data_IF_060782894168
#
_entry.id   IF_060782894168
#
_cell.length_a   1.000
_cell.length_b   1.000
_cell.length_c   1.000
_cell.angle_alpha   90.00
_cell.angle_beta   90.00
_cell.angle_gamma   90.00
#
_symmetry.space_group_name_H-M   'P 1'
#
loop_
_entity.id
_entity.type
_entity.pdbx_description
1 polymer ?
#
# COMPACT_ATOMS: atom_id res chain seq x y z
N UNK A 1 -12.35 -1.50 2.18
CA UNK A 1 -11.50 -0.41 1.87
C UNK A 1 -10.35 -0.13 0.98
N UNK A 2 -9.61 -1.22 0.62
CA UNK A 2 -8.85 -1.42 -0.41
C UNK A 2 -9.48 -1.70 -1.59
N UNK A 3 -10.69 -1.82 -1.62
CA UNK A 3 -11.49 -2.71 -3.08
C UNK A 3 -11.73 -1.00 -3.63
N UNK A 4 -11.52 -0.30 -3.11
CA UNK A 4 -12.18 1.63 -3.64
C UNK A 4 -11.03 1.92 -4.77
N UNK A 5 -9.77 1.14 -4.77
CA UNK A 5 -8.37 1.27 -5.63
C UNK A 5 -8.53 0.44 -6.61
N UNK A 6 -8.84 -0.70 -6.43
CA UNK A 6 -8.65 -1.62 -7.08
C UNK A 6 -8.82 -1.96 -8.77
N UNK A 7 -8.05 -1.89 -9.76
CA UNK A 7 -7.91 -1.74 -10.87
C UNK A 7 -8.23 -3.35 -11.62
N UNK A 8 -9.38 -2.94 -12.84
CA UNK A 8 -9.24 -4.60 -13.59
C UNK A 8 -8.38 -5.30 -14.51
N UNK A 9 -6.92 -4.34 -14.53
CA UNK A 9 -5.34 -5.48 -14.69
C UNK A 9 -4.82 -4.71 -13.84
N UNK A 10 -3.91 -4.97 -12.91
CA UNK A 10 -2.99 -4.77 -12.05
C UNK A 10 -1.93 -5.18 -12.87
N UNK A 11 -0.87 -4.49 -12.69
CA UNK A 11 0.64 -4.41 -13.31
C UNK A 11 1.24 -5.36 -12.02
N UNK A 12 2.04 -6.47 -12.72
CA UNK A 12 2.76 -7.45 -11.93
C UNK A 12 3.64 -6.55 -10.66
N UNK A 13 3.31 -7.27 -9.43
CA UNK A 13 3.45 -6.59 -7.85
C UNK A 13 4.69 -6.12 -7.46
N UNK A 14 5.59 -7.51 -8.31
CA UNK A 14 7.25 -6.69 -8.59
C UNK A 14 8.07 -5.67 -8.95
N UNK A 15 6.98 -5.61 -10.00
CA UNK A 15 7.32 -4.64 -11.55
C UNK A 15 6.76 -3.31 -10.52
N UNK A 16 5.76 -2.86 -9.70
CA UNK A 16 4.76 -2.40 -9.17
C UNK A 16 6.02 -1.40 -7.97
N UNK A 17 6.29 -2.35 -7.14
CA UNK A 17 7.45 -2.62 -5.77
C UNK A 17 8.69 -1.93 -6.43
N UNK A 18 9.35 -2.54 -7.05
CA UNK A 18 10.71 -1.67 -8.09
C UNK A 18 10.70 -0.34 -8.87
N UNK A 19 9.85 -0.02 -9.53
CA UNK A 19 9.04 1.15 -9.96
C UNK A 19 8.68 2.31 -8.70
N UNK A 20 8.18 1.53 -8.55
CA UNK A 20 7.67 2.87 -6.87
C UNK A 20 8.61 3.11 -5.65
N UNK A 21 9.65 2.40 -5.92
CA UNK A 21 10.87 2.49 -5.09
C UNK A 21 11.64 3.32 -5.95
N UNK A 22 11.75 3.01 -7.21
CA UNK A 22 12.94 3.59 -8.47
C UNK A 22 12.57 4.90 -8.11
N UNK A 23 11.23 4.61 -8.48
CA UNK A 23 10.74 6.40 -8.71
C UNK A 23 10.69 7.32 -7.72
N UNK A 24 10.39 7.12 -6.90
CA UNK A 24 10.99 7.79 -5.32
C UNK A 24 12.32 8.07 -5.06
N UNK A 25 13.16 7.04 -5.23
CA UNK A 25 14.59 7.65 -4.82
C UNK A 25 14.91 8.88 -5.99
N UNK A 26 14.33 8.71 -7.00
CA UNK A 26 14.45 9.66 -8.32
C UNK A 26 13.98 10.97 -8.04
N UNK A 27 12.73 10.95 -7.42
CA UNK A 27 11.69 12.17 -7.00
C UNK A 27 12.55 12.67 -6.27
N UNK A 28 13.08 12.04 -4.85
CA UNK A 28 13.68 12.85 -3.96
C UNK A 28 15.09 13.35 -4.12
N UNK A 29 16.18 13.14 -4.97
CA UNK A 29 16.96 13.54 -5.75
C UNK A 29 16.49 14.80 -6.36
N UNK A 30 15.92 14.89 -7.23
CA UNK A 30 15.52 15.92 -8.06
C UNK A 30 14.62 17.12 -7.84
N UNK A 31 14.27 16.66 -6.46
CA UNK A 31 13.45 17.71 -5.82
C UNK A 31 14.04 19.18 -5.42
N UNK A 32 15.48 19.61 -5.48
CA UNK A 32 15.78 20.78 -5.54
C UNK A 32 15.39 21.64 -6.41
N UNK A 33 15.13 21.44 -8.00
CA UNK A 33 15.49 22.04 -9.29
C UNK A 33 13.97 21.93 -9.37
N UNK A 34 13.36 23.34 -10.17
CA UNK A 34 12.22 23.56 -11.00
C UNK A 34 12.29 22.63 -11.90
N UNK A 35 12.93 21.69 -12.34
CA UNK A 35 12.88 20.34 -12.94
C UNK A 35 11.75 19.39 -12.07
N UNK A 36 11.97 19.35 -10.99
CA UNK A 36 10.73 18.39 -10.35
C UNK A 36 9.33 18.65 -10.67
N UNK A 37 8.80 20.15 -11.10
CA UNK A 37 7.33 19.55 -11.94
C UNK A 37 7.20 19.13 -13.35
N UNK A 38 8.39 18.89 -14.09
CA UNK A 38 7.95 18.66 -14.97
C UNK A 38 8.13 17.25 -14.77
N UNK A 39 9.56 16.93 -13.90
CA UNK A 39 9.27 15.05 -13.70
C UNK A 39 7.75 14.83 -13.26
N UNK A 40 7.44 15.48 -11.97
CA UNK A 40 5.71 14.79 -11.42
C UNK A 40 4.83 15.21 -12.34
N UNK A 41 4.89 15.47 -13.72
CA UNK A 41 4.02 15.75 -14.69
C UNK A 41 3.94 14.52 -15.51
N UNK A 42 5.24 14.09 -15.96
CA UNK A 42 5.54 13.15 -17.32
C UNK A 42 5.05 11.49 -15.98
N UNK A 43 5.33 11.53 -14.54
CA UNK A 43 4.58 10.15 -13.97
C UNK A 43 3.47 10.56 -13.71
N UNK A 44 2.57 11.34 -13.53
CA UNK A 44 1.19 11.62 -13.94
C UNK A 44 0.79 11.02 -15.13
N UNK A 45 1.61 11.64 -16.05
CA UNK A 45 0.83 11.25 -17.63
C UNK A 45 1.28 9.62 -17.58
N UNK A 46 2.41 9.47 -17.43
CA UNK A 46 2.70 7.65 -17.32
C UNK A 46 1.31 6.96 -16.75
N UNK A 47 1.12 7.33 -15.44
CA UNK A 47 0.21 6.79 -14.83
C UNK A 47 -0.82 6.49 -15.22
N UNK A 48 -1.33 7.66 -15.96
CA UNK A 48 -2.71 7.83 -16.74
C UNK A 48 -2.85 6.75 -18.06
N UNK A 49 -1.26 6.89 -18.66
CA UNK A 49 -1.20 5.57 -19.69
C UNK A 49 -1.53 4.45 -19.56
N UNK A 50 -0.89 4.58 -18.15
CA UNK A 50 -0.92 2.84 -17.95
C UNK A 50 -2.51 2.20 -17.25
N UNK A 51 -3.31 3.35 -17.34
CA UNK A 51 -5.03 3.03 -16.79
C UNK A 51 -5.16 3.11 -15.16
N UNK A 52 -4.11 3.33 -14.62
CA UNK A 52 -4.63 4.22 -12.93
C UNK A 52 -5.05 5.25 -13.13
N UNK A 53 -5.57 6.01 -14.03
CA UNK A 53 -6.44 7.25 -13.64
C UNK A 53 -7.30 7.62 -12.39
N UNK A 54 -7.73 6.56 -12.19
CA UNK A 54 -9.13 6.57 -10.80
C UNK A 54 -7.90 7.09 -9.36
N UNK A 55 -7.13 6.37 -9.26
CA UNK A 55 -6.27 5.94 -8.63
C UNK A 55 -5.02 7.17 -8.47
N UNK A 56 -4.52 7.68 -9.54
CA UNK A 56 -3.64 8.47 -9.44
C UNK A 56 -4.23 9.72 -9.05
N UNK A 57 -5.41 10.05 -9.74
CA UNK A 57 -6.15 11.24 -9.57
C UNK A 57 -6.50 11.85 -8.11
N UNK A 58 -7.29 10.73 -7.41
CA UNK A 58 -7.77 11.00 -5.83
C UNK A 58 -6.16 11.09 -4.88
N UNK A 59 -5.42 10.24 -5.76
CA UNK A 59 -4.10 10.12 -4.46
C UNK A 59 -3.51 11.52 -5.29
N UNK A 60 -2.97 12.03 -6.33
CA UNK A 60 -2.58 13.21 -6.53
C UNK A 60 -3.13 14.87 -5.72
N UNK A 61 -4.95 14.60 -6.32
CA UNK A 61 -5.23 15.64 -5.47
C UNK A 61 -5.54 15.80 -3.68
N UNK A 62 -5.43 14.88 -3.19
CA UNK A 62 -5.08 14.05 -2.02
C UNK A 62 -3.99 15.22 -1.41
N UNK A 63 -3.06 14.46 -2.23
CA UNK A 63 -1.39 15.07 -1.63
C UNK A 63 -1.22 16.29 -2.11
N UNK A 64 -1.67 16.81 -3.12
CA UNK A 64 -1.62 18.41 -3.70
C UNK A 64 -2.41 19.57 -2.33
N UNK A 65 -3.38 18.60 -1.83
CA UNK A 65 -4.11 19.89 -0.88
C UNK A 65 -3.27 19.42 0.63
N UNK A 66 -2.92 18.27 0.82
CA UNK A 66 -1.63 17.99 2.22
C UNK A 66 -0.34 18.65 2.20
N UNK A 67 0.22 18.67 0.80
CA UNK A 67 1.58 19.44 0.07
C UNK A 67 1.13 20.93 0.41
N UNK A 68 -0.12 21.95 0.22
CA UNK A 68 -0.60 23.03 0.34
C UNK A 68 -0.32 23.32 1.54
N UNK A 69 -0.86 22.83 2.53
CA UNK A 69 -0.60 23.20 4.14
C UNK A 69 -0.04 23.22 4.54
N UNK A 70 0.70 22.32 4.12
CA UNK A 70 2.59 21.91 4.74
C UNK A 70 3.39 23.05 3.82
N UNK A 71 3.21 23.13 2.65
CA UNK A 71 4.19 24.37 2.51
C UNK A 71 3.75 25.87 2.62
N UNK A 72 2.51 26.03 2.58
CA UNK A 72 1.91 27.34 3.47
C UNK A 72 2.07 27.47 4.97
N UNK A 73 2.27 26.48 6.34
CA UNK A 73 3.14 26.34 7.15
C UNK A 73 4.56 26.63 6.93
N UNK A 74 5.03 26.18 6.40
CA UNK A 74 6.57 26.56 5.58
C UNK A 74 6.82 27.45 5.21
N UNK A 75 6.22 28.40 4.39
CA UNK A 75 6.03 29.89 4.11
C UNK A 75 6.25 30.73 5.02
N UNK A 76 5.41 30.71 5.88
CA UNK A 76 4.91 31.79 7.12
C UNK A 76 5.94 31.19 7.86
N UNK A 77 6.82 29.78 8.43
CA UNK A 77 8.25 30.35 9.43
C UNK A 77 9.84 30.56 8.44
N UNK A 78 9.54 30.10 7.24
CA UNK A 78 10.88 30.33 6.62
C UNK A 78 10.95 31.79 5.50
N UNK A 79 9.67 32.55 5.05
CA UNK A 79 9.64 33.37 4.53
C UNK A 79 10.09 33.03 3.13
N UNK A 80 10.63 32.43 2.43
CA UNK A 80 10.97 32.04 1.45
C UNK A 80 10.51 31.24 0.42
N UNK A 81 9.87 32.01 -0.95
CA UNK A 81 9.08 30.82 -1.67
C UNK A 81 9.31 29.81 -2.07
N UNK A 82 11.04 30.03 -2.35
CA UNK A 82 11.54 28.49 -3.24
C UNK A 82 10.91 27.25 -1.87
N UNK A 83 11.02 27.38 -0.48
CA UNK A 83 10.94 26.27 0.24
C UNK A 83 9.53 25.87 0.29
N UNK A 84 8.45 26.90 0.25
CA UNK A 84 6.79 26.32 -0.30
C UNK A 84 7.03 25.79 -1.52
N UNK A 85 7.59 25.67 -2.55
CA UNK A 85 7.40 24.79 -4.04
C UNK A 85 8.17 24.05 -3.70
N UNK A 86 9.55 23.90 -3.26
CA UNK A 86 9.80 22.19 -3.17
C UNK A 86 8.86 21.32 -1.96
N UNK A 87 8.29 21.89 -1.07
CA UNK A 87 7.94 21.55 -0.11
C UNK A 87 6.13 20.45 -1.03
N UNK A 88 5.45 21.31 -1.70
CA UNK A 88 4.59 20.82 -2.61
C UNK A 88 4.69 19.80 -3.44
N UNK A 89 5.88 20.23 -4.06
CA UNK A 89 6.45 19.29 -4.86
C UNK A 89 6.68 17.96 -4.66
N UNK A 90 7.73 18.01 -3.62
CA UNK A 90 7.63 16.98 -2.45
C UNK A 90 6.65 16.01 -1.91
N UNK A 91 5.44 16.67 -1.97
CA UNK A 91 4.11 15.48 -1.06
C UNK A 91 3.79 15.20 -2.85
N UNK A 92 3.89 15.97 -3.44
CA UNK A 92 2.99 15.29 -4.78
C UNK A 92 3.98 14.31 -5.20
N UNK A 93 4.83 14.41 -5.52
CA UNK A 93 5.98 13.40 -6.23
C UNK A 93 5.46 12.09 -4.84
N UNK A 94 5.27 12.17 -3.64
CA UNK A 94 5.10 11.18 -2.89
C UNK A 94 3.87 10.28 -2.85
N UNK A 95 3.25 11.40 -3.45
CA UNK A 95 1.68 10.74 -4.03
C UNK A 95 1.94 10.16 -5.13
N UNK A 96 2.27 10.31 -5.96
CA UNK A 96 2.24 9.71 -7.72
C UNK A 96 3.15 8.65 -7.30
N UNK A 97 4.60 8.64 -6.42
CA UNK A 97 5.25 7.39 -6.38
C UNK A 97 4.41 6.19 -5.68
N UNK A 98 3.54 6.17 -4.57
CA UNK A 98 3.03 5.38 -4.10
C UNK A 98 1.55 4.79 -5.00
N UNK A 99 0.90 5.62 -6.00
CA UNK A 99 0.06 4.89 -6.99
C UNK A 99 0.05 3.66 -7.14
N UNK A 100 1.39 3.40 -7.66
CA UNK A 100 1.68 1.75 -8.53
C UNK A 100 1.08 1.06 -6.95
N UNK A 101 1.81 0.86 -6.39
CA UNK A 101 1.77 0.20 -4.77
C UNK A 101 0.39 0.01 -4.36
N UNK A 102 -0.38 1.32 -4.04
CA UNK A 102 -1.75 1.00 -3.57
C UNK A 102 -2.70 0.45 -4.67
N UNK A 103 -2.93 0.67 -5.48
CA UNK A 103 -3.66 0.11 -6.75
C UNK A 103 -3.36 -1.19 -6.91
N UNK A 104 -2.54 -2.16 -6.36
CA UNK A 104 -2.44 -3.41 -6.56
C UNK A 104 -3.08 -3.99 -4.81
N UNK A 105 -3.73 -5.59 -5.49
CA UNK A 105 -4.29 -6.20 -4.32
C UNK A 105 -3.38 -6.58 -3.94
N UNK A 106 -3.18 -6.48 -2.30
CA UNK A 106 -1.68 -7.57 -1.33
C UNK A 106 -1.60 -8.94 -1.76
N UNK A 107 -3.21 -9.35 -2.17
CA UNK A 107 -2.91 -10.56 -2.24
C UNK A 107 -2.10 -11.39 -3.73
N UNK A 108 -2.34 -10.63 -4.82
CA UNK A 108 -1.50 -10.77 -5.83
C UNK A 108 0.13 -10.39 -5.59
N UNK A 109 0.40 -9.40 -4.81
CA UNK A 109 1.59 -9.40 -4.09
C UNK A 109 2.47 -10.47 -3.46
N UNK A 110 1.27 -11.51 -2.79
CA UNK A 110 1.79 -12.66 -2.13
C UNK A 110 1.79 -13.96 -2.56
N UNK A 111 0.83 -13.73 -4.37
CA UNK A 111 1.19 -14.98 -5.06
C UNK A 111 2.19 -15.14 -5.76
N UNK A 112 2.96 -13.78 -6.21
CA UNK A 112 4.11 -13.47 -6.46
C UNK A 112 5.36 -13.96 -5.87
N UNK A 113 5.24 -13.65 -4.08
CA UNK A 113 6.21 -13.86 -3.37
C UNK A 113 6.26 -15.54 -3.31
N UNK A 114 5.28 -16.50 -3.15
CA UNK A 114 4.93 -17.66 -3.56
C UNK A 114 5.31 -18.46 -4.74
N UNK A 115 5.97 -17.39 -5.78
CA UNK A 115 6.27 -17.59 -6.94
C UNK A 115 7.57 -17.80 -7.15
N UNK A 116 8.02 -17.08 -6.30
CA UNK A 116 9.37 -16.62 -6.07
C UNK A 116 10.22 -17.56 -5.34
N UNK A 117 9.62 -18.69 -4.90
CA UNK A 117 10.40 -19.86 -3.66
C UNK A 117 10.51 -19.09 -2.87
N UNK A 118 9.86 -18.19 -1.88
CA UNK A 118 10.00 -17.36 -0.65
C UNK A 118 9.24 -18.76 0.73
N UNK A 119 9.66 -19.00 1.80
CA UNK A 119 9.77 -20.39 2.50
C UNK A 119 8.49 -19.92 2.79
N UNK A 120 7.61 -21.22 2.31
CA UNK A 120 6.15 -21.79 2.37
C UNK A 120 5.02 -21.28 3.88
N UNK A 121 6.23 -20.78 4.81
CA UNK A 121 5.69 -20.61 6.43
C UNK A 121 5.02 -18.95 6.28
N UNK A 122 5.58 -17.83 5.84
CA UNK A 122 5.67 -16.76 5.90
C UNK A 122 4.69 -16.36 4.54
N UNK A 123 4.90 -17.20 3.34
CA UNK A 123 3.60 -17.18 2.58
C UNK A 123 2.09 -17.65 2.99
N UNK A 124 2.36 -18.38 3.14
CA UNK A 124 1.37 -18.81 4.34
C UNK A 124 0.50 -17.84 4.76
N UNK A 125 1.47 -18.03 5.90
CA UNK A 125 1.32 -16.66 7.23
C UNK A 125 0.84 -15.64 6.89
N UNK A 126 1.51 -14.88 5.91
CA UNK A 126 0.37 -13.31 4.97
C UNK A 126 -0.31 -13.75 4.54
N UNK A 127 -1.10 -15.14 3.85
CA UNK A 127 -2.40 -15.02 3.05
C UNK A 127 -3.61 -15.40 3.68
N UNK A 128 -3.12 -15.73 5.46
CA UNK A 128 -4.06 -16.31 6.45
C UNK A 128 -4.09 -15.01 7.01
N UNK A 129 -3.40 -14.01 7.05
CA UNK A 129 -3.42 -12.62 7.67
C UNK A 129 -4.34 -11.88 7.06
N UNK A 130 -3.76 -11.97 5.45
CA UNK A 130 -5.09 -10.95 4.67
C UNK A 130 -6.08 -11.23 4.62
N UNK A 131 -6.18 -12.54 4.75
CA UNK A 131 -8.03 -12.93 5.24
C UNK A 131 -8.40 -12.78 6.55
N UNK A 132 -7.88 -12.97 7.38
CA UNK A 132 -7.85 -12.77 8.84
C UNK A 132 -8.56 -11.23 9.26
N UNK A 133 -7.61 -10.52 8.34
CA UNK A 133 -8.12 -8.98 9.03
C UNK A 133 -9.63 -8.99 9.20
N UNK A 134 -10.22 -8.58 7.69
CA UNK A 134 -11.80 -8.76 7.68
C UNK A 134 -12.69 -9.47 8.08
N UNK A 135 -11.82 -10.80 8.39
CA UNK A 135 -12.68 -11.85 9.70
C UNK A 135 -12.81 -10.33 11.03
N UNK A 136 -11.68 -10.37 11.95
CA UNK A 136 -10.97 -9.80 12.57
C UNK A 136 -11.78 -8.39 12.94
N UNK A 137 -11.93 -7.39 12.16
CA UNK A 137 -13.04 -6.38 11.87
C UNK A 137 -14.47 -6.57 12.17
N UNK A 138 -15.01 -7.59 11.62
CA UNK A 138 -16.14 -7.98 11.97
C UNK A 138 -16.62 -8.24 13.06
N UNK A 139 -15.39 -9.35 13.77
CA UNK A 139 -15.62 -9.34 15.31
C UNK A 139 -15.61 -8.42 16.27
N UNK A 140 -14.39 -7.55 15.81
CA UNK A 140 -14.67 -6.41 16.45
C UNK A 140 -15.55 -5.35 16.74
N UNK A 141 -16.53 -5.19 15.87
CA UNK A 141 -17.55 -4.53 15.39
C UNK A 141 -18.99 -5.17 16.34
N UNK A 142 -18.95 -6.49 15.77
CA UNK A 142 -19.76 -7.30 16.84
C UNK A 142 -19.55 -7.26 18.78
N UNK A 143 -18.26 -6.83 18.88
CA UNK A 143 -17.86 -6.99 19.85
C UNK A 143 -18.51 -5.44 20.45
N UNK A 144 -17.85 -4.52 19.76
CA UNK A 144 -18.24 -3.18 20.28
C UNK A 144 -19.77 -2.82 20.21
N UNK A 145 -20.79 -3.37 18.82
CA UNK A 145 -22.02 -3.41 19.38
C UNK A 145 -22.85 -4.11 20.35
N UNK A 146 -22.12 -5.13 21.06
CA UNK A 146 -22.22 -5.99 21.93
C UNK A 146 -22.27 -4.62 23.57
N UNK A 147 -21.28 -4.42 23.53
CA UNK A 147 -20.69 -3.77 24.66
C UNK A 147 -21.12 -2.42 24.87
N UNK A 148 -21.89 -1.76 23.68
CA UNK A 148 -23.12 -0.54 23.45
C UNK A 148 -24.40 -1.09 24.20
N UNK A 149 -25.17 -2.11 23.83
CA UNK A 149 -26.23 -2.50 24.33
C UNK A 149 -26.03 -3.01 25.71
N UNK A 150 -25.01 -3.64 26.21
CA UNK A 150 -24.59 -3.79 27.60
C UNK A 150 -24.67 -2.21 28.61
N UNK A 151 -24.69 -1.37 27.88
CA UNK A 151 -24.42 0.27 28.35
C UNK A 151 -22.90 0.09 28.92
N UNK A 152 -21.99 -0.54 28.44
CA UNK A 152 -20.49 -0.20 28.86
C UNK A 152 -19.87 1.24 28.36
N UNK A 153 -20.28 2.07 29.35
CA UNK A 153 -19.38 3.16 29.05
C UNK A 153 -17.75 3.29 28.61
N UNK A 154 -17.48 2.83 28.01
CA UNK A 154 -15.95 3.02 27.46
C UNK A 154 -15.25 4.49 27.11
N UNK A 155 -15.90 4.86 28.50
CA UNK A 155 -14.43 6.35 28.61
C UNK A 155 -12.99 5.94 28.55
N UNK A 156 -12.66 6.50 27.91
CA UNK A 156 -10.42 6.65 27.54
C UNK A 156 -10.33 6.35 28.70
N UNK A 157 -10.95 6.90 30.24
CA UNK A 157 -10.25 7.26 31.34
C UNK A 157 -10.64 5.69 32.19
N UNK A 158 -10.35 4.30 31.88
CA UNK A 158 -11.08 3.34 32.23
C UNK A 158 -10.52 2.60 31.67
N UNK A 159 -9.31 2.36 31.71
CA UNK A 159 -8.77 1.07 31.00
C UNK A 159 -8.98 -0.31 31.36
N UNK A 160 -9.30 -0.57 32.65
CA UNK A 160 -9.39 -1.76 33.34
C UNK A 160 -10.89 -2.11 32.53
N UNK A 161 -12.30 -1.31 32.40
CA UNK A 161 -13.56 -1.68 31.90
C UNK A 161 -13.17 -2.40 30.27
N UNK A 162 -11.97 -1.56 29.59
CA UNK A 162 -11.81 -1.94 28.26
C UNK A 162 -11.20 -3.20 27.95
N UNK A 163 -10.21 -3.19 29.04
CA UNK A 163 -9.59 -4.55 29.05
C UNK A 163 -10.13 -5.99 29.23
N UNK A 164 -11.49 -6.03 30.36
CA UNK A 164 -12.43 -6.34 30.92
C UNK A 164 -13.32 -7.37 28.93
N UNK A 165 -13.68 -5.72 29.06
CA UNK A 165 -14.96 -5.92 28.33
C UNK A 165 -14.80 -6.05 26.45
N UNK A 166 -13.98 -5.57 26.05
CA UNK A 166 -13.22 -6.23 24.61
C UNK A 166 -12.14 -6.74 24.71
N UNK A 167 -10.96 -6.63 25.19
CA UNK A 167 -9.84 -7.34 24.68
C UNK A 167 -9.70 -9.02 25.48
N UNK A 168 -10.46 -9.14 26.30
CA UNK A 168 -10.73 -10.47 26.96
C UNK A 168 -11.04 -11.17 25.67
N UNK A 169 -12.54 -10.77 25.55
CA UNK A 169 -13.65 -11.41 24.41
C UNK A 169 -13.11 -11.89 22.58
N UNK A 170 -12.30 -10.57 22.18
CA UNK A 170 -11.32 -10.55 21.24
C UNK A 170 -10.59 -11.49 21.32
N UNK A 171 -9.54 -11.92 21.95
CA UNK A 171 -8.92 -13.00 22.37
C UNK A 171 -9.41 -13.94 22.38
N UNK A 172 -10.14 -13.90 22.92
CA UNK A 172 -10.87 -15.47 23.11
C UNK A 172 -11.71 -16.29 21.80
N UNK A 173 -11.60 -15.01 20.75
CA UNK A 173 -12.36 -15.03 19.83
C UNK A 173 -11.14 -15.52 18.97
N UNK A 174 -9.92 -14.93 18.96
CA UNK A 174 -8.91 -15.17 18.00
C UNK A 174 -8.07 -16.94 18.26
N UNK A 175 -8.40 -17.02 19.04
CA UNK A 175 -7.90 -18.33 19.98
C UNK A 175 -8.81 -19.32 19.20
N UNK A 176 -9.63 -19.10 19.40
CA UNK A 176 -11.11 -19.93 18.52
C UNK A 176 -11.24 -20.17 17.45
N UNK A 177 -10.89 -18.98 16.66
CA UNK A 177 -10.96 -18.80 14.97
C UNK A 177 -9.40 -19.52 14.33
N UNK A 178 -8.38 -19.43 15.21
CA UNK A 178 -6.86 -19.91 15.21
C UNK A 178 -7.63 -21.70 15.01
N UNK A 179 -7.84 -22.28 16.13
CA UNK A 179 -8.09 -23.61 16.33
C UNK A 179 -8.76 -24.36 15.32
N UNK A 180 -9.75 -23.56 15.04
CA UNK A 180 -10.89 -24.37 13.62
C UNK A 180 -9.64 -24.33 12.38
N UNK A 181 -9.35 -23.07 12.04
CA UNK A 181 -8.47 -22.84 10.70
C UNK A 181 -6.89 -24.08 11.18
N UNK A 182 -6.84 -24.24 12.06
CA UNK A 182 -5.63 -24.88 11.94
C UNK A 182 -5.98 -27.17 11.63
N UNK A 183 -7.17 -26.84 12.47
CA UNK A 183 -7.86 -27.72 12.46
C UNK A 183 -8.22 -28.39 11.28
N UNK A 184 -9.26 -27.02 10.27
CA UNK A 184 -9.18 -27.25 9.18
C UNK A 184 -8.25 -27.30 7.48
N UNK A 185 -6.59 -27.08 8.23
CA UNK A 185 -6.11 -27.21 7.47
C UNK A 185 -5.46 -28.45 7.50
N UNK A 186 -5.57 -29.28 8.58
CA UNK A 186 -5.09 -30.98 8.88
C UNK A 186 -5.46 -31.67 8.45
N UNK A 187 -7.25 -31.46 8.65
CA UNK A 187 -8.44 -32.13 7.56
C UNK A 187 -7.91 -32.10 6.23
N UNK A 188 -7.50 -30.90 5.64
CA UNK A 188 -6.95 -30.75 4.01
C UNK A 188 -5.45 -31.52 3.91
N UNK A 189 -5.16 -32.10 4.63
CA UNK A 189 -3.77 -32.97 4.64
C UNK A 189 -2.65 -31.83 4.41
N UNK A 190 -3.03 -30.32 4.33
CA UNK A 190 -2.22 -29.53 4.45
C UNK A 190 -0.77 -29.32 5.10
N UNK A 191 0.27 -30.26 4.49
CA UNK A 191 1.66 -30.42 4.66
C UNK A 191 2.78 -28.96 4.88
N UNK A 192 3.10 -28.85 5.84
CA UNK A 192 4.16 -27.49 5.82
C UNK A 192 5.64 -27.90 5.35
N UNK A 193 5.49 -29.02 4.95
CA UNK A 193 7.12 -29.70 4.31
C UNK A 193 7.19 -28.75 3.07
N UNK A 194 8.23 -29.39 3.00
CA UNK A 194 9.00 -29.04 1.07
C UNK A 194 8.09 -29.14 0.21
N UNK A 195 6.53 -30.59 0.21
CA UNK A 195 6.18 -30.83 -0.66
C UNK A 195 5.38 -29.97 -1.84
N UNK A 196 5.37 -30.51 -3.16
CA UNK A 196 5.28 -29.70 -4.02
C UNK A 196 4.17 -29.34 -3.81
N UNK A 197 3.67 -27.77 -4.42
CA UNK A 197 2.53 -27.44 -4.03
C UNK A 197 2.40 -26.28 -5.35
N UNK A 198 0.89 -26.51 -5.85
CA UNK A 198 0.69 -25.57 -7.03
C UNK A 198 -0.29 -24.22 -6.57
N UNK A 199 0.86 -23.26 -6.95
CA UNK A 199 -0.22 -21.86 -6.86
C UNK A 199 -1.19 -21.92 -7.92
N UNK A 200 -2.45 -21.84 -7.20
CA UNK A 200 -3.87 -21.27 -7.88
C UNK A 200 -3.79 -19.63 -8.08
N UNK A 201 -3.77 -19.48 -9.20
CA UNK A 201 -4.13 -17.93 -9.61
C UNK A 201 -2.90 -17.26 -10.41
N UNK A 202 -1.73 -17.90 -11.01
CA UNK A 202 -0.61 -17.40 -11.42
C UNK A 202 -0.60 -15.99 -11.85
N UNK A 203 -0.16 -15.28 -11.48
CA UNK A 203 0.25 -13.91 -11.71
C UNK A 203 1.08 -13.65 -12.81
N UNK A 204 0.93 -13.63 -13.70
CA UNK A 204 1.89 -13.93 -15.12
C UNK A 204 2.57 -11.97 -15.61
N UNK A 205 3.42 -12.18 -16.14
CA UNK A 205 4.42 -10.88 -16.38
C UNK A 205 4.06 -10.92 -17.44
N UNK A 206 3.04 -9.67 -18.00
CA UNK A 206 2.99 -9.53 -18.79
C UNK A 206 3.86 -8.16 -19.56
N UNK A 207 3.77 -8.21 -21.04
CA UNK A 207 4.38 -7.50 -21.84
C UNK A 207 4.19 -5.72 -21.31
N UNK A 208 2.96 -5.33 -20.64
CA UNK A 208 2.42 -4.51 -19.68
C UNK A 208 3.52 -3.50 -19.03
N UNK A 209 3.85 -4.62 -18.21
CA UNK A 209 4.55 -4.36 -17.48
C UNK A 209 5.94 -4.41 -17.76
N UNK A 210 6.51 -4.69 -18.21
CA UNK A 210 7.76 -4.88 -18.93
C UNK A 210 7.91 -3.20 -19.74
N UNK A 211 7.00 -2.46 -20.48
CA UNK A 211 7.08 -1.26 -20.82
C UNK A 211 6.53 -0.17 -19.85
N UNK A 212 6.09 -0.35 -18.64
CA UNK A 212 5.61 0.48 -17.60
C UNK A 212 6.91 0.97 -16.86
N UNK A 213 7.72 -0.06 -16.71
CA UNK A 213 8.99 -0.18 -15.68
C UNK A 213 9.98 0.28 -16.41
N UNK A 214 10.27 -0.18 -17.69
CA UNK A 214 11.08 0.62 -18.80
C UNK A 214 10.70 1.75 -19.12
N UNK A 215 10.19 2.81 -19.05
CA UNK A 215 9.18 4.04 -19.33
C UNK A 215 9.50 4.56 -18.20
N UNK A 216 9.43 4.25 -16.72
CA UNK A 216 9.65 5.00 -15.57
C UNK A 216 11.18 4.96 -15.55
N UNK A 217 11.65 4.01 -15.92
CA UNK A 217 13.79 4.34 -15.48
C UNK A 217 13.96 4.95 -16.70
N UNK A 218 13.80 5.23 -18.06
CA UNK A 218 13.42 6.67 -19.34
C UNK A 218 13.04 7.95 -18.68
N UNK A 219 12.33 7.93 -18.04
CA UNK A 219 11.91 8.99 -17.44
C UNK A 219 12.91 9.66 -15.97
N UNK A 220 13.19 8.47 -15.83
CA UNK A 220 14.25 9.14 -14.32
C UNK A 220 15.78 9.41 -14.50
N UNK A 221 15.92 8.43 -15.53
CA UNK A 221 17.33 8.55 -16.64
C UNK A 221 17.23 9.98 -17.23
N UNK A 222 16.74 9.77 -17.96
CA UNK A 222 16.50 11.23 -18.81
C UNK A 222 16.44 12.62 -17.94
N UNK A 223 15.50 12.72 -17.21
CA UNK A 223 15.83 14.12 -16.24
C UNK A 223 16.84 14.49 -15.23
N UNK A 224 17.44 13.15 -14.88
CA UNK A 224 18.48 13.07 -14.07
C UNK A 224 19.38 13.78 -15.21
N UNK A 225 19.88 13.33 -16.05
CA UNK A 225 20.83 13.90 -16.91
C UNK A 225 20.73 15.51 -17.32
N UNK A 226 19.24 15.37 -17.54
CA UNK A 226 19.12 17.18 -17.99
C UNK A 226 19.10 18.33 -16.81
N UNK A 227 19.38 17.38 -15.68
CA UNK A 227 19.79 18.33 -14.24
C UNK A 227 20.80 18.38 -14.12
N UNK A 228 21.45 17.09 -14.35
CA UNK A 228 23.39 17.18 -14.67
C UNK A 228 24.09 17.96 -15.35
N UNK A 229 23.56 18.15 -16.38
CA UNK A 229 24.19 18.86 -17.82
C UNK A 229 24.04 20.59 -17.20
N UNK A 230 23.60 21.06 -15.86
CA UNK A 230 23.05 22.43 -15.90
C UNK A 230 23.85 22.65 -14.71
#
# INVERSE_FOLDING_TARGET
>A
MLDAFSVKKPIYPLVAFFSSLCMLVCGMLLSKSLWAFAFAGVLFVLCCCFGLFRGAWKMSAAMLAFGLVIGGLAFLTNRNFNAFWQTVVRALLLGICAVPMITLPPADLMRCMNQLHCPRIITLGMLVTLRFIPILVTEIKRIWEAMKVRGANVKWYRPDCLYRAFFIPLVMRIIGISDTLSLSLETRAFALDNSPATVYGKVELRARDIVFSVAAVISCAGLGVAVWMR
#
